data_IF_390787905683
#
_entry.id   IF_390787905683
#
_cell.length_a   1.000
_cell.length_b   1.000
_cell.length_c   1.000
_cell.angle_alpha   90.00
_cell.angle_beta   90.00
_cell.angle_gamma   90.00
#
_symmetry.space_group_name_H-M   'P 1'
#
loop_
_entity.id
_entity.type
_entity.pdbx_description
1 polymer ?
#
# COMPACT_ATOMS: atom_id res chain seq x y z
N UNK A 1 -32.53 -39.00 9.01
CA UNK A 1 -31.42 -38.36 8.57
C UNK A 1 -31.07 -37.88 7.85
N UNK A 2 -32.45 -37.56 6.44
CA UNK A 2 -32.52 -36.56 5.54
C UNK A 2 -32.90 -35.06 5.65
N UNK A 3 -33.93 -34.92 7.13
CA UNK A 3 -34.27 -33.89 7.60
C UNK A 3 -33.19 -33.21 8.44
N UNK A 4 -32.33 -33.61 8.96
CA UNK A 4 -31.32 -32.82 9.50
C UNK A 4 -30.40 -31.67 8.31
N UNK A 5 -29.89 -33.07 7.53
CA UNK A 5 -29.08 -32.38 6.26
C UNK A 5 -30.22 -31.32 5.78
N UNK A 6 -30.89 -31.30 5.34
CA UNK A 6 -31.90 -29.85 4.99
C UNK A 6 -31.98 -29.17 5.48
N UNK A 7 -32.22 -29.10 6.95
CA UNK A 7 -32.01 -28.12 8.14
C UNK A 7 -30.61 -27.75 8.13
N UNK A 8 -29.48 -28.25 7.65
CA UNK A 8 -28.25 -28.02 7.86
C UNK A 8 -27.91 -26.69 6.83
N UNK A 9 -28.57 -27.34 5.31
CA UNK A 9 -28.35 -26.61 3.90
C UNK A 9 -29.23 -25.41 4.12
N UNK A 10 -30.47 -25.60 4.86
CA UNK A 10 -31.54 -24.06 5.17
C UNK A 10 -30.50 -22.69 5.50
N UNK A 11 -29.47 -23.77 6.63
CA UNK A 11 -28.90 -22.99 7.71
C UNK A 11 -27.99 -21.95 7.07
N UNK A 12 -27.11 -22.74 5.79
CA UNK A 12 -26.07 -22.31 5.49
C UNK A 12 -26.42 -21.37 4.06
N UNK A 13 -27.56 -21.25 3.93
CA UNK A 13 -28.21 -20.77 2.48
C UNK A 13 -29.21 -18.86 3.46
N UNK A 14 -28.98 -19.19 4.32
CA UNK A 14 -29.52 -17.69 4.90
C UNK A 14 -28.91 -16.37 5.13
N UNK A 15 -27.76 -16.97 5.42
CA UNK A 15 -26.32 -15.62 5.88
C UNK A 15 -26.13 -14.88 4.82
N UNK A 16 -26.46 -14.97 3.52
CA UNK A 16 -25.84 -14.01 2.21
C UNK A 16 -26.94 -12.41 2.39
N UNK A 17 -26.82 -12.26 3.95
CA UNK A 17 -27.05 -10.38 4.19
C UNK A 17 -25.61 -9.83 3.96
N UNK A 18 -25.47 -9.42 2.65
CA UNK A 18 -24.33 -8.52 2.19
C UNK A 18 -25.06 -7.39 3.03
N UNK A 19 -23.73 -7.24 4.04
CA UNK A 19 -23.82 -5.97 4.72
C UNK A 19 -23.34 -5.26 4.18
N UNK A 20 -23.82 -4.38 3.26
CA UNK A 20 -23.27 -3.14 2.22
C UNK A 20 -22.51 -2.22 3.81
N UNK A 21 -21.49 -2.19 3.52
CA UNK A 21 -20.31 -1.45 4.28
C UNK A 21 -20.74 -0.05 3.71
N UNK A 22 -21.60 0.80 4.29
CA UNK A 22 -21.81 2.44 3.94
C UNK A 22 -20.85 2.93 4.02
N UNK A 23 -20.51 3.01 3.12
CA UNK A 23 -18.57 4.07 2.82
C UNK A 23 -19.39 5.21 3.11
N UNK A 24 -19.24 5.59 4.49
CA UNK A 24 -19.50 6.71 5.16
C UNK A 24 -18.74 7.80 4.29
N UNK A 25 -19.69 8.30 3.12
CA UNK A 25 -18.95 9.61 2.27
C UNK A 25 -18.63 10.69 3.17
N UNK A 26 -17.72 11.32 3.47
CA UNK A 26 -17.25 12.46 4.39
C UNK A 26 -17.98 13.83 3.69
N UNK A 27 -18.69 14.73 4.10
CA UNK A 27 -19.29 16.42 3.73
C UNK A 27 -17.71 16.68 3.12
N UNK A 28 -17.26 16.46 1.89
CA UNK A 28 -16.16 17.38 0.97
C UNK A 28 -16.33 15.78 -0.16
N UNK A 29 -15.75 17.24 -1.14
CA UNK A 29 -16.03 15.54 -2.24
C UNK A 29 -14.40 14.77 -2.71
N UNK A 30 -14.96 14.15 -2.15
CA UNK A 30 -13.78 12.72 -2.79
C UNK A 30 -13.46 11.81 -1.50
N UNK A 31 -12.67 10.77 -2.44
CA UNK A 31 -12.28 9.49 -1.14
C UNK A 31 -10.83 9.83 -0.98
N UNK A 32 -10.03 9.47 0.07
CA UNK A 32 -8.83 9.56 0.24
C UNK A 32 -8.30 7.91 0.74
N UNK A 33 -7.81 7.38 -0.02
CA UNK A 33 -7.77 5.93 0.35
C UNK A 33 -6.45 5.24 -0.68
N UNK A 34 -6.13 4.12 -0.22
CA UNK A 34 -5.26 3.47 -1.36
C UNK A 34 -5.93 2.01 -1.86
N UNK A 35 -6.07 1.87 -3.41
CA UNK A 35 -6.78 1.09 -4.13
C UNK A 35 -5.52 0.51 -4.83
N UNK A 36 -5.66 -0.47 -4.22
CA UNK A 36 -4.34 -1.49 -4.31
C UNK A 36 -3.62 -2.02 -5.89
N UNK A 37 -2.66 -1.92 -6.24
CA UNK A 37 -2.85 -2.18 -7.40
C UNK A 37 -1.25 -3.21 -7.84
N UNK A 38 -1.20 -3.98 -6.89
CA UNK A 38 0.02 -4.86 -6.77
C UNK A 38 0.08 -5.73 -8.53
N UNK A 39 1.04 -5.88 -8.85
CA UNK A 39 1.98 -6.37 -9.77
C UNK A 39 1.38 -5.97 -11.25
N UNK A 40 0.57 -4.45 -11.36
CA UNK A 40 0.38 -3.77 -12.00
C UNK A 40 1.58 -2.67 -12.18
N UNK A 41 1.76 -2.36 -13.72
CA UNK A 41 2.90 -1.56 -14.07
C UNK A 41 1.71 0.34 -13.72
N UNK A 42 2.75 1.32 -13.29
CA UNK A 42 3.08 2.21 -13.14
C UNK A 42 3.19 2.85 -14.39
N UNK A 43 2.62 4.29 -14.41
CA UNK A 43 2.45 5.36 -16.20
C UNK A 43 3.89 5.82 -16.18
N UNK A 44 4.58 4.69 -16.99
CA UNK A 44 6.09 5.45 -16.72
C UNK A 44 6.20 6.30 -18.02
N UNK A 45 5.61 6.50 -18.86
CA UNK A 45 5.81 8.01 -19.28
C UNK A 45 4.88 9.25 -19.23
N UNK A 46 5.04 9.15 -18.02
CA UNK A 46 4.77 10.55 -17.56
C UNK A 46 5.63 11.80 -17.43
N UNK A 47 5.63 12.27 -17.72
CA UNK A 47 6.21 13.72 -17.71
C UNK A 47 6.66 14.98 -16.71
N UNK A 48 7.64 15.07 -16.21
CA UNK A 48 7.51 15.74 -15.10
C UNK A 48 9.09 16.59 -14.85
N UNK A 49 8.80 17.80 -13.86
CA UNK A 49 10.03 18.93 -13.89
C UNK A 49 10.59 18.02 -12.48
N UNK A 50 12.07 17.85 -12.90
CA UNK A 50 12.45 18.00 -12.14
C UNK A 50 13.28 19.23 -10.83
N UNK A 51 13.98 18.70 -10.10
CA UNK A 51 14.26 19.55 -8.86
C UNK A 51 15.20 20.88 -9.73
N UNK A 52 15.64 20.50 -10.66
CA UNK A 52 16.31 21.78 -11.44
C UNK A 52 15.56 21.78 -11.80
N UNK A 53 14.28 22.24 -12.82
CA UNK A 53 13.53 22.48 -13.28
C UNK A 53 13.53 21.77 -14.92
N UNK A 54 14.47 20.75 -15.02
CA UNK A 54 14.66 19.86 -16.33
C UNK A 54 13.48 19.02 -16.63
N UNK A 55 12.95 19.37 -18.05
CA UNK A 55 11.42 18.12 -18.01
C UNK A 55 12.43 16.12 -18.06
N UNK A 56 12.01 15.90 -17.49
CA UNK A 56 12.19 14.41 -17.18
C UNK A 56 11.06 13.52 -17.71
N UNK A 57 11.29 11.86 -17.64
CA UNK A 57 10.27 11.27 -18.68
C UNK A 57 10.11 10.22 -17.11
N UNK A 58 9.08 9.60 -16.67
CA UNK A 58 9.36 8.65 -15.19
C UNK A 58 10.29 7.57 -15.62
N UNK A 59 10.08 7.32 -16.77
CA UNK A 59 10.98 5.91 -17.19
C UNK A 59 12.25 6.35 -17.42
N UNK A 60 13.05 7.24 -17.39
CA UNK A 60 14.22 7.54 -17.41
C UNK A 60 14.97 7.47 -15.93
N UNK A 61 14.43 7.21 -14.50
CA UNK A 61 14.53 6.68 -13.32
C UNK A 61 14.71 5.15 -13.37
N UNK A 62 13.87 4.36 -13.88
CA UNK A 62 14.21 2.93 -14.20
C UNK A 62 14.97 2.31 -15.31
N UNK A 63 15.99 3.08 -15.45
CA UNK A 63 17.19 2.45 -16.03
C UNK A 63 18.50 1.63 -15.74
N UNK A 64 18.03 1.83 -14.22
CA UNK A 64 18.75 0.91 -13.29
C UNK A 64 18.01 0.09 -13.03
N UNK A 65 18.52 -1.41 -12.95
CA UNK A 65 18.33 -2.35 -12.44
C UNK A 65 17.68 -2.81 -10.88
N UNK A 66 17.30 -1.34 -9.83
CA UNK A 66 17.28 -1.23 -8.77
C UNK A 66 15.54 -0.73 -8.39
N UNK A 67 15.44 -0.72 -7.47
CA UNK A 67 13.98 -0.94 -6.98
C UNK A 67 13.72 0.26 -6.78
N UNK A 68 12.65 1.25 -6.92
CA UNK A 68 12.14 2.74 -6.64
C UNK A 68 11.15 2.31 -5.62
N UNK A 69 11.50 3.44 -4.72
CA UNK A 69 10.39 3.80 -3.21
C UNK A 69 9.90 5.26 -3.79
N UNK A 70 8.10 5.06 -4.77
CA UNK A 70 7.53 6.27 -5.09
C UNK A 70 6.68 6.90 -3.63
N UNK A 71 6.67 8.26 -3.47
CA UNK A 71 5.84 8.92 -2.24
C UNK A 71 5.46 9.79 -2.84
N UNK A 72 3.89 10.37 -2.72
CA UNK A 72 2.90 11.13 -2.81
C UNK A 72 2.81 12.10 -2.38
N UNK A 73 3.17 13.52 -2.16
CA UNK A 73 2.95 14.81 -1.15
C UNK A 73 3.16 15.90 -1.66
N UNK A 74 2.68 16.58 -1.25
CA UNK A 74 2.84 18.38 -1.83
C UNK A 74 4.19 18.62 -0.45
N UNK A 75 4.19 19.56 -1.00
CA UNK A 75 5.53 20.13 -0.77
C UNK A 75 5.22 21.68 0.55
N UNK A 76 4.48 22.15 0.30
CA UNK A 76 4.02 23.07 1.22
C UNK A 76 3.03 22.22 2.45
N UNK A 77 2.54 21.45 2.10
CA UNK A 77 2.23 20.61 3.44
C UNK A 77 2.37 20.90 4.99
N UNK A 78 1.70 21.46 6.00
CA UNK A 78 2.00 21.93 6.86
C UNK A 78 2.13 21.00 8.25
N UNK A 79 2.07 19.50 7.54
CA UNK A 79 2.02 18.45 8.57
C UNK A 79 2.31 17.47 8.06
N UNK A 80 0.97 16.72 7.17
CA UNK A 80 0.96 14.98 6.71
C UNK A 80 2.29 14.64 5.96
N UNK A 81 2.84 15.40 4.98
CA UNK A 81 3.78 15.19 4.06
C UNK A 81 5.25 15.13 5.12
N UNK A 82 5.09 16.12 5.65
CA UNK A 82 6.80 16.37 6.32
C UNK A 82 6.72 14.86 7.12
N UNK A 83 5.27 14.46 7.88
CA UNK A 83 5.57 13.11 8.46
C UNK A 83 6.02 11.88 7.86
N UNK A 84 5.42 11.86 6.51
CA UNK A 84 5.49 10.86 6.00
C UNK A 84 7.21 10.54 5.21
N UNK A 85 7.67 11.79 4.51
CA UNK A 85 9.20 11.85 4.42
C UNK A 85 10.17 11.80 5.47
N UNK A 86 10.12 12.73 6.85
CA UNK A 86 10.51 12.25 7.60
C UNK A 86 10.57 10.65 8.38
N UNK A 87 9.41 9.95 8.49
CA UNK A 87 9.18 8.66 9.02
C UNK A 87 10.53 8.04 7.64
N UNK A 88 10.44 8.32 6.27
CA UNK A 88 10.97 7.63 5.28
C UNK A 88 12.42 7.21 5.56
N UNK A 89 12.99 8.93 5.71
CA UNK A 89 14.24 9.57 5.78
C UNK A 89 15.08 8.96 7.30
N UNK A 90 14.19 8.58 8.17
CA UNK A 90 14.64 7.88 9.75
C UNK A 90 14.78 6.36 9.57
N UNK A 91 13.94 5.59 8.38
CA UNK A 91 14.01 4.48 7.98
C UNK A 91 14.97 4.27 7.42
N UNK A 92 15.47 5.21 6.81
CA UNK A 92 16.86 5.51 5.54
C UNK A 92 18.31 5.24 6.06
N UNK A 93 18.08 6.28 7.44
CA UNK A 93 19.45 6.54 8.16
C UNK A 93 19.38 5.05 8.63
N UNK A 94 18.81 3.84 9.12
CA UNK A 94 19.17 2.49 9.68
C UNK A 94 19.29 1.44 8.97
N UNK A 95 18.95 1.60 7.46
CA UNK A 95 18.96 0.83 6.91
C UNK A 95 20.33 0.87 5.99
N UNK A 96 20.55 -0.72 5.99
CA UNK A 96 22.36 -1.07 5.51
C UNK A 96 22.00 -1.84 4.33
N UNK A 97 21.00 -1.01 3.75
CA UNK A 97 21.41 -0.83 1.71
C UNK A 97 21.47 -0.07 1.56
N UNK A 98 22.35 0.42 0.29
CA UNK A 98 22.91 1.95 -0.11
C UNK A 98 21.90 2.49 -1.91
N UNK A 99 21.85 3.90 -1.11
CA UNK A 99 21.21 4.39 -2.07
C UNK A 99 22.00 4.50 -3.42
N UNK A 100 21.09 3.80 -4.79
CA UNK A 100 22.33 4.13 -6.20
C UNK A 100 22.37 3.37 -6.44
N UNK A 101 22.53 1.86 -5.40
CA UNK A 101 22.73 0.47 -5.46
C UNK A 101 21.95 -0.16 -5.27
N UNK A 102 21.34 0.03 -4.22
CA UNK A 102 20.07 -1.75 -3.69
C UNK A 102 18.48 -0.11 -4.33
N UNK A 103 18.40 0.78 -3.97
CA UNK A 103 17.31 1.48 -4.39
C UNK A 103 17.45 2.59 -4.66
N UNK A 104 16.37 3.59 -5.26
CA UNK A 104 16.57 4.92 -5.07
C UNK A 104 15.06 5.91 -5.07
N UNK A 105 15.00 6.69 -4.87
CA UNK A 105 13.53 7.39 -4.35
C UNK A 105 12.89 8.13 -5.02
N UNK A 106 11.69 8.60 -5.39
CA UNK A 106 11.01 9.84 -5.89
C UNK A 106 10.18 10.11 -5.72
N UNK A 107 10.18 11.56 -4.74
CA UNK A 107 8.70 12.08 -4.09
C UNK A 107 8.13 12.91 -5.43
N UNK A 108 6.69 12.79 -5.85
CA UNK A 108 6.02 13.58 -6.42
C UNK A 108 5.46 14.34 -5.77
N UNK A 109 5.24 15.43 -6.12
CA UNK A 109 4.01 16.28 -5.82
C UNK A 109 3.21 16.19 -6.64
N UNK A 110 2.13 16.24 -5.44
CA UNK A 110 0.34 16.04 -5.80
C UNK A 110 -0.08 17.43 -6.18
N UNK A 111 0.33 18.73 -5.83
CA UNK A 111 -0.22 19.98 -6.18
C UNK A 111 0.60 20.23 -7.55
N UNK A 112 -0.41 20.45 -8.22
CA UNK A 112 0.17 20.93 -9.48
C UNK A 112 0.68 23.07 -9.91
N UNK A 113 0.33 22.95 -8.50
CA UNK A 113 0.43 24.53 -9.02
C UNK A 113 1.79 24.92 -7.70
N UNK A 114 2.41 23.59 -7.26
CA UNK A 114 3.92 24.19 -6.86
C UNK A 114 4.79 24.07 -7.94
N UNK A 115 6.14 24.68 -7.64
CA UNK A 115 7.27 24.67 -8.19
C UNK A 115 8.72 23.84 -8.19
N UNK A 116 9.68 23.49 -9.44
CA UNK A 116 10.75 23.12 -8.85
C UNK A 116 11.56 23.68 -8.00
N UNK A 117 11.16 24.96 -7.80
CA UNK A 117 12.12 25.95 -7.05
C UNK A 117 12.15 25.35 -5.16
N UNK A 118 10.60 24.93 -5.49
CA UNK A 118 10.30 24.48 -3.84
C UNK A 118 10.70 23.09 -3.93
N UNK A 119 10.53 22.30 -4.72
CA UNK A 119 11.05 21.08 -5.13
C UNK A 119 12.61 20.50 -4.30
N UNK A 120 13.45 21.44 -5.02
CA UNK A 120 14.88 22.02 -5.09
C UNK A 120 15.07 22.15 -3.02
N UNK A 121 14.31 23.58 -2.59
CA UNK A 121 14.50 23.44 -1.22
C UNK A 121 14.27 22.17 -0.47
N UNK A 122 13.35 21.43 -0.73
CA UNK A 122 12.71 20.58 0.39
C UNK A 122 13.70 19.23 0.20
N UNK A 123 14.33 18.91 -1.29
CA UNK A 123 15.48 18.12 -1.43
C UNK A 123 16.26 18.31 -0.64
N UNK A 124 16.75 19.85 -0.88
CA UNK A 124 18.12 20.11 -0.02
C UNK A 124 17.94 19.89 1.30
N UNK A 125 16.72 20.27 1.86
CA UNK A 125 16.22 20.35 3.32
C UNK A 125 16.71 18.83 3.66
N UNK A 126 15.85 18.06 3.19
CA UNK A 126 16.02 16.10 3.58
C UNK A 126 17.59 15.88 3.09
N UNK A 127 18.01 15.90 2.04
CA UNK A 127 19.52 15.41 2.43
C UNK A 127 20.52 16.14 2.87
N UNK A 128 20.29 17.32 3.76
CA UNK A 128 20.78 17.60 4.60
C UNK A 128 20.86 17.32 6.29
N UNK A 129 19.62 17.08 6.18
CA UNK A 129 19.37 16.54 7.56
C UNK A 129 19.48 15.17 7.71
N UNK A 130 19.34 14.25 6.77
CA UNK A 130 19.76 12.83 6.61
C UNK A 130 21.26 12.28 6.77
N UNK A 131 21.68 13.18 5.87
CA UNK A 131 23.21 12.77 5.51
C UNK A 131 23.53 11.68 5.17
N UNK A 132 23.01 10.90 4.65
CA UNK A 132 23.34 9.61 4.05
C UNK A 132 24.13 9.42 2.71
N UNK A 133 25.01 8.61 2.60
CA UNK A 133 25.70 8.79 1.38
C UNK A 133 25.00 8.24 0.14
N UNK A 134 25.54 9.00 -1.29
CA UNK A 134 24.90 8.98 -2.72
C UNK A 134 23.25 9.81 -2.62
N UNK A 135 22.24 10.15 -1.54
CA UNK A 135 21.08 10.45 -1.22
C UNK A 135 20.47 11.33 -2.20
N UNK A 136 21.52 12.51 -2.40
CA UNK A 136 21.32 13.55 -2.96
C UNK A 136 21.24 13.17 -4.27
N UNK A 137 21.63 12.32 -5.43
CA UNK A 137 21.91 11.66 -6.50
C UNK A 137 20.80 10.42 -6.58
N UNK A 138 20.17 9.95 -5.72
CA UNK A 138 19.37 9.16 -5.67
C UNK A 138 17.98 9.32 -5.16
N UNK A 139 17.87 10.54 -4.47
CA UNK A 139 16.40 10.92 -4.46
C UNK A 139 15.85 12.02 -5.50
N UNK A 140 14.84 12.02 -5.90
CA UNK A 140 14.66 12.62 -7.35
C UNK A 140 12.80 13.20 -6.66
N UNK A 141 13.20 14.73 -6.54
CA UNK A 141 11.97 15.34 -5.94
C UNK A 141 11.32 15.97 -7.42
N UNK A 142 10.00 16.02 -7.87
CA UNK A 142 9.20 15.66 -9.15
C UNK A 142 8.16 16.58 -9.33
N UNK A 143 7.85 17.84 -9.90
CA UNK A 143 6.39 18.46 -10.29
C UNK A 143 6.15 18.45 -11.04
N UNK A 144 4.38 18.77 -11.77
CA UNK A 144 3.79 17.93 -12.83
C UNK A 144 2.45 18.71 -13.05
N UNK A 145 2.24 18.83 -14.46
CA UNK A 145 1.23 19.22 -14.37
C UNK A 145 -0.11 18.48 -13.88
N UNK A 146 -1.25 18.53 -13.83
CA UNK A 146 -2.44 18.25 -13.19
C UNK A 146 -2.53 17.03 -13.78
N UNK A 147 -2.73 16.84 -14.87
CA UNK A 147 -2.85 15.60 -15.88
C UNK A 147 -1.64 14.56 -15.50
N UNK A 148 -0.64 14.78 -15.49
CA UNK A 148 0.61 13.85 -15.58
C UNK A 148 0.36 13.01 -14.07
N UNK A 149 -0.11 14.22 -12.97
CA UNK A 149 0.20 13.70 -11.81
C UNK A 149 -1.01 12.88 -11.16
N UNK A 150 -2.27 13.34 -12.11
CA UNK A 150 -3.42 12.19 -12.33
C UNK A 150 -3.09 11.11 -12.87
N UNK A 151 -2.30 10.88 -13.95
CA UNK A 151 -2.33 9.54 -14.44
C UNK A 151 -1.29 8.91 -13.53
N UNK A 152 -0.61 9.07 -13.05
CA UNK A 152 0.41 8.48 -11.77
C UNK A 152 0.04 7.86 -11.13
N UNK A 153 -0.79 9.10 -10.28
CA UNK A 153 -1.71 8.70 -9.01
C UNK A 153 -2.67 7.97 -9.47
N UNK A 154 -3.28 7.75 -10.28
CA UNK A 154 -4.03 6.72 -11.15
C UNK A 154 -3.74 5.36 -10.59
N UNK A 155 -2.25 5.90 -11.58
CA UNK A 155 -2.26 3.80 -11.85
C UNK A 155 -1.33 3.30 -9.84
N UNK A 156 -0.78 4.01 -9.22
CA UNK A 156 -0.42 3.90 -8.25
C UNK A 156 -1.96 3.55 -7.31
N UNK A 157 -2.66 3.71 -7.63
CA UNK A 157 -4.25 3.65 -7.09
C UNK A 157 -4.07 4.31 -5.63
N UNK A 158 -3.09 5.43 -6.09
CA UNK A 158 -3.66 7.26 -4.91
C UNK A 158 -4.51 7.71 -4.72
N UNK A 159 -5.61 7.36 -4.27
CA UNK A 159 -6.85 8.30 -4.08
C UNK A 159 -6.51 9.53 -3.13
N UNK A 160 -7.04 10.94 -3.99
CA UNK A 160 -6.82 11.97 -3.12
C UNK A 160 -7.26 13.23 -4.01
N UNK A 161 -7.97 14.41 -2.94
CA UNK A 161 -8.46 15.44 -3.57
C UNK A 161 -8.26 16.61 -2.70
N UNK A 162 -8.55 17.92 -3.09
CA UNK A 162 -8.53 18.78 -2.53
C UNK A 162 -9.70 20.01 -1.89
N UNK A 163 -9.30 20.08 -0.85
CA UNK A 163 -10.61 20.18 0.57
C UNK A 163 -10.16 21.89 0.02
N UNK A 164 -11.59 22.90 -0.49
CA UNK A 164 -11.22 23.98 -0.61
C UNK A 164 -11.69 24.87 0.89
N UNK A 165 -12.25 23.96 1.72
CA UNK A 165 -12.47 24.83 2.96
C UNK A 165 -11.10 24.77 3.70
N UNK A 166 -10.53 23.65 3.78
CA UNK A 166 -9.04 24.14 4.45
C UNK A 166 -8.22 24.62 4.00
N UNK A 167 -8.28 24.65 2.20
CA UNK A 167 -7.27 24.83 1.11
C UNK A 167 -5.81 24.13 1.28
N UNK A 168 -6.88 22.64 1.62
CA UNK A 168 -5.28 21.45 1.45
C UNK A 168 -5.79 20.26 0.90
N UNK A 169 -4.80 19.99 0.26
CA UNK A 169 -4.45 18.49 -0.12
C UNK A 169 -4.57 16.95 0.55
N UNK A 170 -6.50 16.59 0.53
CA UNK A 170 -6.48 15.31 1.27
C UNK A 170 -6.02 14.20 0.98
N UNK A 171 -4.80 13.49 1.25
CA UNK A 171 -4.23 12.42 0.88
C UNK A 171 -3.54 11.20 1.93
N UNK A 172 -3.90 9.94 1.09
CA UNK A 172 -3.24 8.78 2.25
C UNK A 172 -1.62 8.73 2.83
N UNK A 173 -1.78 8.43 3.63
CA UNK A 173 -0.32 8.55 4.22
C UNK A 173 0.24 7.06 4.01
N UNK A 174 0.96 6.60 2.31
CA UNK A 174 1.85 5.81 2.32
C UNK A 174 2.91 6.32 0.82
N UNK A 175 3.27 4.81 1.49
CA UNK A 175 4.74 4.99 -0.32
C UNK A 175 4.65 3.57 -1.13
N UNK A 176 4.78 3.63 -2.02
CA UNK A 176 4.98 2.20 -2.75
C UNK A 176 6.13 2.09 -3.31
N UNK A 177 6.41 0.68 -2.73
CA UNK A 177 7.52 -0.04 -3.90
C UNK A 177 7.80 -0.71 -5.14
N UNK A 178 8.18 -0.38 -5.98
CA UNK A 178 8.33 -0.34 -7.36
C UNK A 178 9.63 -1.23 -7.74
N UNK A 179 9.22 -2.36 -8.65
CA UNK A 179 10.35 -2.93 -9.20
C UNK A 179 10.93 -2.29 -10.22
N UNK A 180 12.42 -2.86 -10.89
CA UNK A 180 13.04 -1.82 -11.73
C UNK A 180 12.17 -2.09 -12.66
N UNK A 181 11.31 -2.88 -13.52
CA UNK A 181 10.05 -3.10 -14.77
C UNK A 181 9.36 -1.22 -14.28
N UNK A 182 9.44 -1.43 -13.25
CA UNK A 182 8.01 -0.17 -12.73
C UNK A 182 6.56 -0.69 -12.27
N UNK A 183 6.52 -2.30 -11.82
CA UNK A 183 5.77 -2.76 -11.70
C UNK A 183 5.50 -2.66 -9.98
N UNK A 184 3.93 -2.51 -9.33
CA UNK A 184 4.32 -1.85 -7.94
C UNK A 184 4.37 -3.28 -7.25
N UNK A 185 5.28 -3.35 -6.56
CA UNK A 185 5.63 -4.93 -5.73
C UNK A 185 5.12 -4.73 -4.28
N UNK A 186 4.98 -3.70 -3.79
CA UNK A 186 4.44 -3.47 -2.47
C UNK A 186 3.99 -1.95 -2.24
N UNK A 187 3.10 -1.92 -1.21
CA UNK A 187 2.90 -0.64 -0.37
C UNK A 187 3.18 -0.81 0.89
N UNK A 188 3.57 0.44 1.34
CA UNK A 188 3.78 0.89 3.03
C UNK A 188 2.92 2.06 3.73
N UNK A 189 2.43 1.74 4.36
CA UNK A 189 1.39 2.32 4.82
C UNK A 189 1.41 3.24 6.49
N UNK A 190 1.14 4.57 6.37
CA UNK A 190 1.52 5.13 7.83
C UNK A 190 2.31 5.69 7.60
N UNK A 191 2.99 6.63 8.64
CA UNK A 191 3.99 7.86 8.48
C UNK A 191 5.47 7.40 9.43
N UNK A 192 5.61 5.90 9.88
CA UNK A 192 6.77 5.59 10.60
C UNK A 192 6.82 3.93 9.39
N UNK A 193 7.86 3.78 8.73
CA UNK A 193 8.41 2.46 8.37
C UNK A 193 9.10 1.92 8.83
N UNK A 194 9.32 0.80 9.60
CA UNK A 194 9.82 -0.08 10.24
C UNK A 194 11.43 -0.62 9.24
N UNK A 195 12.64 -0.31 9.41
CA UNK A 195 13.58 -0.41 8.69
C UNK A 195 13.63 -2.05 8.26
N UNK A 196 12.82 -2.93 8.91
CA UNK A 196 12.82 -4.70 8.24
C UNK A 196 11.86 -4.58 7.37
N UNK A 197 10.82 -3.73 7.52
CA UNK A 197 9.82 -3.90 6.60
C UNK A 197 9.83 -2.95 5.20
N UNK A 198 10.75 -2.04 5.43
CA UNK A 198 11.29 -0.78 4.33
C UNK A 198 12.22 -2.14 3.72
N UNK A 199 13.33 -2.61 4.08
CA UNK A 199 14.23 -3.64 3.82
C UNK A 199 13.64 -4.92 2.97
N UNK A 200 12.80 -5.42 3.71
CA UNK A 200 12.24 -6.62 3.30
C UNK A 200 11.51 -6.46 1.50
N UNK A 201 10.69 -5.11 1.71
CA UNK A 201 10.09 -4.42 0.07
C UNK A 201 10.92 -4.52 -0.35
N UNK A 202 12.18 -3.75 -0.18
CA UNK A 202 13.06 -3.46 -1.68
C UNK A 202 13.73 -4.40 -1.92
N UNK A 203 13.67 -5.65 -0.93
CA UNK A 203 14.56 -7.13 -1.32
C UNK A 203 13.69 -7.72 -2.04
N UNK A 204 12.48 -8.31 -1.99
CA UNK A 204 11.14 -8.68 -2.82
C UNK A 204 10.70 -7.54 -4.04
N UNK A 205 11.69 -6.48 -4.39
CA UNK A 205 10.91 -5.61 -5.25
C UNK A 205 12.29 -6.10 -6.18
N UNK A 206 13.35 -6.24 -5.56
CA UNK A 206 14.58 -6.19 -6.48
C UNK A 206 14.36 -7.37 -7.03
N UNK A 207 13.89 -8.39 -6.73
CA UNK A 207 13.47 -9.93 -6.61
C UNK A 207 12.48 -10.15 -8.03
N UNK A 208 12.00 -9.51 -8.30
CA UNK A 208 10.40 -9.09 -9.15
C UNK A 208 9.56 -10.30 -8.58
N UNK A 209 9.69 -10.00 -6.90
CA UNK A 209 8.60 -10.23 -5.86
C UNK A 209 7.38 -9.21 -6.09
N UNK A 210 6.20 -10.29 -6.01
CA UNK A 210 4.71 -9.29 -5.88
C UNK A 210 4.27 -9.67 -4.66
N UNK A 211 4.10 -9.01 -3.65
CA UNK A 211 3.43 -9.01 -2.22
C UNK A 211 3.93 -10.46 -1.74
N UNK A 212 3.86 -10.75 -0.37
CA UNK A 212 4.04 -11.89 0.35
C UNK A 212 2.57 -12.75 -0.01
N UNK A 213 2.49 -14.05 0.27
CA UNK A 213 1.14 -14.94 0.54
C UNK A 213 0.95 -14.54 1.63
N UNK A 214 1.56 -14.82 2.75
CA UNK A 214 1.55 -14.10 4.32
C UNK A 214 0.62 -12.99 4.07
N UNK A 215 1.15 -11.59 3.49
CA UNK A 215 0.92 -10.40 3.30
C UNK A 215 -0.73 -10.46 3.02
N UNK A 216 -0.94 -11.30 2.08
CA UNK A 216 -2.42 -11.23 1.58
C UNK A 216 -3.02 -12.28 2.62
N UNK A 217 -2.97 -13.16 3.51
CA UNK A 217 -3.25 -13.41 4.60
C UNK A 217 -3.64 -12.30 5.56
N UNK A 218 -2.44 -11.32 6.19
CA UNK A 218 -2.42 -10.80 7.00
C UNK A 218 -3.70 -9.47 6.35
N UNK A 219 -3.45 -9.13 5.37
CA UNK A 219 -3.96 -7.88 4.83
C UNK A 219 -5.82 -8.20 4.84
N UNK A 220 -6.37 -9.61 4.50
CA UNK A 220 -7.45 -10.02 4.31
C UNK A 220 -7.88 -9.95 5.81
N UNK A 221 -7.02 -10.40 6.78
CA UNK A 221 -7.49 -10.24 8.66
C UNK A 221 -7.57 -8.87 8.96
N UNK A 222 -6.85 -7.54 8.70
CA UNK A 222 -6.70 -6.99 9.01
C UNK A 222 -7.40 -5.62 8.11
N UNK A 223 -8.13 -4.70 8.47
CA UNK A 223 -8.38 -3.62 7.51
C UNK A 223 -7.70 -2.51 8.26
N UNK A 224 -6.83 -1.24 7.93
CA UNK A 224 -6.73 -0.53 8.34
C UNK A 224 -7.94 0.89 8.20
N UNK A 225 -7.83 1.09 9.97
CA UNK A 225 -8.90 1.86 10.38
C UNK A 225 -8.50 3.41 10.27
N UNK A 226 -9.10 4.42 9.64
CA UNK A 226 -8.62 5.58 9.03
C UNK A 226 -8.26 6.60 10.29
N UNK A 227 -9.40 6.22 11.48
CA UNK A 227 -10.11 6.86 12.45
C UNK A 227 -9.28 6.93 13.60
N UNK A 228 -8.13 5.48 13.46
CA UNK A 228 -7.65 5.12 14.66
C UNK A 228 -5.89 4.99 14.27
N UNK A 229 -5.76 5.67 12.97
CA UNK A 229 -4.12 5.63 12.46
C UNK A 229 -3.46 4.11 12.67
N UNK A 230 -4.32 2.96 13.25
CA UNK A 230 -3.83 1.61 13.38
C UNK A 230 -4.38 0.22 12.69
N UNK A 231 -3.76 -0.75 12.28
CA UNK A 231 -4.31 -1.53 11.58
C UNK A 231 -5.46 -2.16 12.28
N UNK A 232 -7.03 -2.18 12.60
CA UNK A 232 -7.70 -3.57 13.07
C UNK A 232 -7.84 -4.43 12.38
N UNK A 233 -7.92 -5.33 13.64
CA UNK A 233 -8.50 -7.07 12.82
C UNK A 233 -9.88 -6.97 13.00
N UNK A 234 -9.77 -7.22 11.44
CA UNK A 234 -11.57 -7.26 10.84
C UNK A 234 -12.02 -9.00 11.61
N UNK A 235 -13.00 -8.19 12.90
CA UNK A 235 -13.49 -9.43 13.60
C UNK A 235 -14.39 -10.25 12.39
N UNK A 236 -15.00 -9.86 11.51
CA UNK A 236 -15.86 -11.03 10.24
C UNK A 236 -14.90 -11.69 10.32
N UNK A 237 -13.97 -11.75 9.71
CA UNK A 237 -13.25 -12.53 8.62
C UNK A 237 -12.73 -13.14 9.72
N UNK A 238 -12.20 -13.23 10.93
CA UNK A 238 -11.43 -14.09 11.84
C UNK A 238 -12.33 -14.99 12.18
N UNK A 239 -13.87 -14.62 12.61
CA UNK A 239 -14.76 -15.26 12.72
C UNK A 239 -15.57 -16.09 11.35
N UNK A 240 -15.29 -15.91 9.99
CA UNK A 240 -15.69 -16.42 9.31
C UNK A 240 -14.43 -17.84 8.86
N UNK A 241 -12.86 -17.45 9.36
CA UNK A 241 -12.38 -18.38 9.35
C UNK A 241 -12.18 -19.89 10.32
N UNK A 242 -12.54 -18.71 11.71
CA UNK A 242 -12.85 -19.93 12.71
C UNK A 242 -14.24 -20.79 12.60
N UNK A 243 -15.16 -20.11 11.80
CA UNK A 243 -16.34 -21.02 11.49
C UNK A 243 -16.21 -22.01 10.75
N UNK A 244 -15.24 -21.92 9.41
CA UNK A 244 -14.77 -22.84 8.79
C UNK A 244 -14.07 -24.34 9.04
N UNK A 245 -13.01 -24.06 10.17
CA UNK A 245 -12.28 -24.45 10.69
C UNK A 245 -12.89 -25.49 11.72
N UNK A 246 -14.35 -25.15 12.34
CA UNK A 246 -14.66 -25.90 13.31
C UNK A 246 -15.90 -26.51 12.19
N UNK A 247 -16.27 -26.17 11.78
CA UNK A 247 -17.26 -27.08 10.66
C UNK A 247 -16.24 -28.08 9.89
N UNK A 248 -15.09 -28.39 9.56
CA UNK A 248 -14.07 -28.94 8.96
C UNK A 248 -14.18 -30.03 10.44
N UNK A 249 -13.24 -29.52 11.87
CA UNK A 249 -13.03 -30.45 12.51
C UNK A 249 -14.29 -31.20 13.11
N UNK A 250 -15.45 -30.61 12.83
CA UNK A 250 -16.67 -31.44 13.38
C UNK A 250 -16.88 -32.49 12.24
N UNK A 251 -16.73 -31.67 10.97
CA UNK A 251 -17.25 -33.18 9.72
C UNK A 251 -15.93 -34.42 9.76
N UNK A 252 -14.90 -33.92 10.25
CA UNK A 252 -14.07 -34.56 10.61
C UNK A 252 -14.37 -35.60 11.34
N UNK A 253 -14.97 -35.06 12.49
CA UNK A 253 -14.92 -35.87 13.93
C UNK A 253 -16.01 -36.57 13.53
N UNK A 254 -17.15 -36.46 13.49
CA UNK A 254 -18.03 -37.34 12.47
C UNK A 254 -17.99 -38.11 11.49
N UNK A 255 -17.25 -37.80 11.04
CA UNK A 255 -16.54 -38.99 9.55
C UNK A 255 -15.83 -39.93 10.46
N UNK A 256 -15.15 -39.77 11.36
CA UNK A 256 -14.40 -40.80 12.37
C UNK A 256 -14.75 -41.66 12.50
N UNK A 257 -15.98 -40.80 13.58
CA UNK A 257 -17.16 -41.83 14.20
C UNK A 257 -18.25 -42.74 13.43
N UNK A 258 -18.46 -41.82 12.46
CA UNK A 258 -19.36 -43.10 11.15
C UNK A 258 -18.94 -44.37 10.43
N UNK A 259 -17.28 -44.01 10.28
CA UNK A 259 -16.32 -45.24 9.90
C UNK A 259 -16.24 -46.26 11.04
N UNK A 260 -16.27 -46.03 12.09
CA UNK A 260 -15.66 -46.74 13.10
C UNK A 260 -16.99 -47.73 13.71
N UNK A 261 -18.02 -46.45 13.61
CA UNK A 261 -19.79 -47.66 13.36
C UNK A 261 -19.86 -48.49 12.34
N UNK A 262 -19.34 -48.13 11.26
CA UNK A 262 -19.26 -48.86 9.79
C UNK A 262 -18.91 -50.41 10.32
N UNK A 263 -17.54 -50.20 11.05
CA UNK A 263 -16.55 -51.54 11.05
C UNK A 263 -16.97 -52.47 12.35
N UNK A 264 -17.73 -51.79 12.99
CA UNK A 264 -18.71 -52.54 14.13
C UNK A 264 -19.90 -54.02 13.48
N UNK A 265 -20.55 -53.46 12.52
CA UNK A 265 -21.54 -53.83 12.36
C UNK A 265 -21.10 -54.99 10.95
N UNK A 266 -19.94 -55.00 10.75
CA UNK A 266 -19.55 -56.37 9.26
C UNK A 266 -18.88 -57.42 10.30
N UNK A 267 -18.93 -57.84 11.90
CA UNK A 267 -18.35 -59.03 11.91
C UNK A 267 -19.61 -59.78 12.87
#
# INVERSE_FOLDING_TARGET
MNNLIKLLLVFLLSDFSYTQILKKEFPGEGTVDIVENLGSPILLESEFLNENGEKVVLKDFFSKDIPTIITLNYFECPMLCSLVLNGLGDSLKSLSLEAGNDYQIITIDINPHETYQLAHQKKKNYVQKYNIDNLDQNWSFLTGTNENIKKITNSIGFLYYYDRIRDEYMHPAALAVVNPDGIISRYLYGIQFPEKDLKLALLEAAEGKIGSTLDRIILYCYHYDPYKNTYTLFATNIMRIGGILTLIFIGLMLFNFWRKDHNLVGD
#
